data_IF_384620336898
#
_entry.id   IF_384620336898
#
_cell.length_a   1.000
_cell.length_b   1.000
_cell.length_c   1.000
_cell.angle_alpha   90.00
_cell.angle_beta   90.00
_cell.angle_gamma   90.00
#
_symmetry.space_group_name_H-M   'P 1'
#
loop_
_entity.id
_entity.type
_entity.pdbx_description
1 polymer ?
#
# COMPACT_ATOMS: atom_id res chain seq x y z
N UNK A 1 -32.93 -0.22 22.10
CA UNK A 1 -32.49 1.50 22.06
C UNK A 1 -30.96 1.16 21.14
N UNK A 2 -30.75 1.08 19.97
CA UNK A 2 -31.40 1.74 19.10
C UNK A 2 -31.06 1.15 17.82
N UNK A 3 -32.32 0.35 17.15
CA UNK A 3 -32.13 -0.26 15.78
C UNK A 3 -32.20 0.98 14.60
N UNK A 4 -31.46 0.60 13.77
CA UNK A 4 -30.95 1.60 12.81
C UNK A 4 -31.15 1.53 11.71
N UNK A 5 -32.07 1.27 10.87
CA UNK A 5 -32.65 0.95 9.87
C UNK A 5 -31.30 0.80 8.50
N UNK A 6 -30.95 -0.27 7.86
CA UNK A 6 -30.28 -0.31 6.68
C UNK A 6 -31.27 0.89 5.62
N UNK A 7 -30.61 1.84 5.03
CA UNK A 7 -31.56 2.17 3.73
C UNK A 7 -30.99 1.60 2.81
N UNK A 8 -31.59 0.96 2.47
CA UNK A 8 -31.83 0.16 0.97
C UNK A 8 -32.15 1.30 0.25
N UNK A 9 -31.10 1.48 -0.71
CA UNK A 9 -30.92 2.46 -1.87
C UNK A 9 -32.57 1.60 -2.77
N UNK A 10 -33.43 2.03 -2.89
CA UNK A 10 -34.42 1.37 -4.18
C UNK A 10 -33.94 1.22 -5.50
N UNK A 11 -33.65 0.02 -5.84
CA UNK A 11 -33.00 -0.30 -6.97
C UNK A 11 -34.51 0.01 -8.10
N UNK A 12 -33.86 1.05 -8.70
CA UNK A 12 -34.27 1.52 -9.35
C UNK A 12 -35.29 0.57 -10.72
N UNK A 13 -36.80 1.02 -10.30
CA UNK A 13 -37.67 -0.47 -10.63
C UNK A 13 -38.04 -0.35 -12.73
N UNK A 14 -36.66 0.52 -12.80
CA UNK A 14 -37.50 0.87 -14.71
C UNK A 14 -37.06 -0.78 -15.53
N UNK A 15 -36.72 -1.55 -15.21
CA UNK A 15 -36.64 -2.36 -16.00
C UNK A 15 -38.07 -3.62 -16.30
N UNK A 16 -38.94 -3.99 -14.94
CA UNK A 16 -39.93 -4.68 -14.89
C UNK A 16 -40.92 -4.50 -16.07
N UNK A 17 -41.16 -2.93 -15.75
CA UNK A 17 -42.59 -2.47 -16.70
C UNK A 17 -42.39 -3.01 -18.03
N UNK A 18 -41.17 -2.05 -18.34
CA UNK A 18 -40.62 -2.00 -19.65
C UNK A 18 -40.62 -3.22 -20.23
N UNK A 19 -40.07 -4.53 -19.76
CA UNK A 19 -40.48 -6.32 -20.03
C UNK A 19 -41.59 -6.30 -20.36
N UNK A 20 -42.92 -5.95 -19.44
CA UNK A 20 -43.94 -6.85 -19.42
C UNK A 20 -44.96 -5.87 -20.63
N UNK A 21 -44.79 -4.72 -21.00
CA UNK A 21 -45.32 -3.63 -22.60
C UNK A 21 -44.57 -4.67 -23.30
N UNK A 22 -43.20 -4.87 -23.58
CA UNK A 22 -42.75 -5.81 -24.92
C UNK A 22 -43.05 -6.98 -24.62
N UNK A 23 -43.25 -8.08 -23.96
CA UNK A 23 -44.02 -9.11 -24.03
C UNK A 23 -45.47 -9.24 -24.07
N UNK A 24 -46.50 -8.09 -23.47
CA UNK A 24 -47.78 -8.09 -23.96
C UNK A 24 -47.72 -7.57 -25.91
N UNK A 25 -47.13 -6.82 -26.21
CA UNK A 25 -47.11 -6.71 -27.89
C UNK A 25 -46.60 -7.87 -28.42
N UNK A 26 -45.08 -8.88 -28.08
CA UNK A 26 -44.70 -10.05 -28.68
C UNK A 26 -46.08 -10.72 -28.63
N UNK A 27 -46.46 -10.98 -27.63
CA UNK A 27 -47.56 -11.65 -27.69
C UNK A 27 -48.95 -11.17 -28.67
N UNK A 28 -49.35 -10.51 -28.82
CA UNK A 28 -50.40 -9.77 -29.59
C UNK A 28 -49.59 -10.25 -31.52
N UNK A 29 -48.88 -10.16 -31.64
CA UNK A 29 -48.20 -10.15 -32.72
C UNK A 29 -48.16 -11.72 -33.04
N UNK A 30 -47.73 -12.20 -32.49
CA UNK A 30 -47.91 -14.20 -32.27
C UNK A 30 -49.42 -14.60 -32.64
N UNK A 31 -50.00 -14.01 -31.82
CA UNK A 31 -51.66 -14.70 -32.20
C UNK A 31 -52.07 -13.41 -33.60
N UNK A 32 -51.67 -12.94 -33.96
CA UNK A 32 -51.81 -11.82 -34.95
C UNK A 32 -51.23 -13.34 -36.32
N UNK A 33 -50.08 -13.46 -36.35
CA UNK A 33 -49.26 -14.06 -37.40
C UNK A 33 -49.74 -15.52 -37.19
N UNK A 34 -50.55 -15.84 -36.50
CA UNK A 34 -51.41 -16.98 -35.99
C UNK A 34 -52.64 -16.82 -36.72
N UNK A 35 -52.83 -16.71 -36.36
CA UNK A 35 -54.53 -16.06 -36.69
C UNK A 35 -54.43 -16.25 -38.38
N UNK A 36 -53.74 -15.36 -38.66
CA UNK A 36 -53.33 -14.54 -40.64
C UNK A 36 -53.04 -16.04 -41.08
N UNK A 37 -52.05 -17.50 -40.18
CA UNK A 37 -51.47 -18.43 -40.64
C UNK A 37 -52.62 -19.30 -40.90
N UNK A 38 -53.61 -19.49 -40.07
CA UNK A 38 -54.90 -20.42 -39.89
C UNK A 38 -55.88 -19.74 -40.74
N UNK A 39 -56.40 -18.43 -41.24
CA UNK A 39 -56.85 -18.15 -42.16
C UNK A 39 -56.21 -18.49 -43.49
N UNK A 40 -55.31 -18.15 -43.75
CA UNK A 40 -54.85 -18.75 -45.22
C UNK A 40 -55.03 -20.46 -45.19
N UNK A 41 -54.59 -21.25 -44.25
CA UNK A 41 -55.22 -22.66 -44.50
C UNK A 41 -55.86 -22.84 -44.80
N UNK A 42 -57.47 -22.42 -43.47
CA UNK A 42 -58.71 -22.09 -44.10
C UNK A 42 -59.10 -22.17 -45.12
N UNK A 43 -58.67 -20.44 -45.88
CA UNK A 43 -58.83 -20.55 -47.34
C UNK A 43 -58.17 -21.56 -48.12
N UNK A 44 -57.20 -22.08 -48.04
CA UNK A 44 -56.43 -23.12 -48.59
C UNK A 44 -57.87 -24.38 -48.79
N UNK A 45 -57.81 -24.62 -47.72
CA UNK A 45 -58.78 -25.62 -47.35
C UNK A 45 -60.32 -25.81 -47.90
N UNK A 46 -61.33 -24.45 -47.29
CA UNK A 46 -62.27 -24.01 -48.00
C UNK A 46 -62.09 -23.89 -49.79
N UNK A 47 -61.33 -23.06 -50.47
CA UNK A 47 -61.26 -23.21 -51.64
C UNK A 47 -60.81 -24.80 -52.51
N UNK A 48 -60.38 -25.29 -51.72
CA UNK A 48 -60.45 -26.95 -52.40
C UNK A 48 -61.62 -27.81 -51.83
N UNK A 49 -62.71 -27.79 -51.01
CA UNK A 49 -63.68 -27.89 -51.14
C UNK A 49 -64.71 -27.39 -51.99
N UNK A 50 -64.58 -26.15 -52.27
CA UNK A 50 -66.00 -25.43 -53.27
C UNK A 50 -65.10 -25.86 -55.05
N UNK A 51 -64.45 -27.32 -54.98
CA UNK A 51 -64.01 -27.30 -56.43
C UNK A 51 -62.96 -26.83 -57.02
N UNK A 52 -62.05 -26.09 -56.46
CA UNK A 52 -61.12 -25.22 -57.10
C UNK A 52 -60.73 -25.28 -58.10
N UNK A 53 -62.10 -24.32 -58.97
CA UNK A 53 -62.50 -23.91 -60.88
C UNK A 53 -62.25 -22.21 -60.43
N UNK A 54 -61.98 -21.58 -61.53
CA UNK A 54 -62.03 -19.97 -61.61
C UNK A 54 -61.91 -19.53 -60.75
N UNK A 55 -62.68 -18.40 -60.03
CA UNK A 55 -61.55 -17.84 -59.11
C UNK A 55 -60.82 -18.48 -57.93
N UNK A 56 -61.48 -19.47 -57.40
CA UNK A 56 -60.95 -20.50 -56.29
C UNK A 56 -59.85 -21.39 -56.59
N UNK A 57 -59.38 -21.13 -58.13
CA UNK A 57 -57.92 -21.43 -58.24
C UNK A 57 -56.99 -20.47 -57.86
N UNK A 58 -57.40 -19.30 -58.01
CA UNK A 58 -56.15 -18.24 -57.64
C UNK A 58 -56.30 -18.21 -56.32
N UNK A 59 -57.35 -18.06 -55.75
CA UNK A 59 -57.64 -18.67 -53.77
C UNK A 59 -56.35 -19.45 -53.26
N UNK A 60 -56.66 -20.40 -54.02
CA UNK A 60 -56.05 -21.56 -53.31
C UNK A 60 -54.74 -21.81 -53.61
N UNK A 61 -54.03 -21.18 -54.92
CA UNK A 61 -52.62 -20.92 -55.02
C UNK A 61 -51.99 -19.45 -54.28
N UNK A 62 -52.83 -18.58 -53.74
CA UNK A 62 -52.41 -17.66 -52.85
C UNK A 62 -52.28 -17.74 -51.58
N UNK A 63 -53.53 -18.57 -51.00
CA UNK A 63 -53.19 -19.47 -49.85
C UNK A 63 -51.95 -21.03 -49.68
N UNK A 64 -52.44 -21.27 -50.35
CA UNK A 64 -51.09 -22.80 -50.67
C UNK A 64 -49.75 -21.75 -50.72
N UNK A 65 -49.51 -21.01 -51.51
CA UNK A 65 -47.90 -20.07 -51.22
C UNK A 65 -47.53 -18.99 -49.71
N UNK A 66 -48.79 -18.69 -49.63
CA UNK A 66 -48.61 -18.30 -48.33
C UNK A 66 -48.71 -18.78 -47.20
N UNK A 67 -49.35 -20.26 -46.92
CA UNK A 67 -48.93 -20.73 -46.08
C UNK A 67 -47.39 -21.58 -46.09
N UNK A 68 -47.66 -21.80 -47.15
CA UNK A 68 -46.02 -22.63 -47.08
C UNK A 68 -44.68 -21.72 -46.67
N UNK A 69 -44.58 -20.35 -47.61
CA UNK A 69 -43.53 -19.48 -47.26
C UNK A 69 -44.06 -19.06 -46.05
N UNK A 70 -44.48 -18.94 -45.33
CA UNK A 70 -44.80 -18.55 -43.27
C UNK A 70 -44.37 -19.86 -42.79
N UNK A 71 -44.55 -21.19 -42.91
CA UNK A 71 -43.91 -22.06 -42.45
C UNK A 71 -42.42 -22.88 -42.87
N UNK A 72 -42.02 -22.08 -43.54
CA UNK A 72 -40.61 -22.04 -44.37
C UNK A 72 -39.69 -20.73 -43.50
N UNK A 73 -40.41 -19.53 -43.62
CA UNK A 73 -39.58 -18.68 -42.36
C UNK A 73 -39.43 -19.14 -41.06
N UNK A 74 -40.74 -19.57 -40.10
CA UNK A 74 -40.68 -19.80 -39.16
C UNK A 74 -39.69 -21.00 -39.21
N UNK A 75 -39.54 -22.29 -40.17
CA UNK A 75 -38.82 -23.03 -40.12
C UNK A 75 -37.39 -22.58 -39.61
N UNK A 76 -36.79 -21.52 -40.96
CA UNK A 76 -35.71 -21.15 -40.89
C UNK A 76 -34.76 -20.20 -39.44
N UNK A 77 -36.04 -19.40 -39.03
CA UNK A 77 -35.76 -19.13 -37.70
C UNK A 77 -35.65 -20.16 -36.64
N UNK A 78 -36.67 -20.84 -36.40
CA UNK A 78 -36.37 -22.59 -35.20
C UNK A 78 -34.94 -22.92 -36.00
N UNK A 79 -35.02 -23.26 -36.87
CA UNK A 79 -33.52 -23.90 -37.01
C UNK A 79 -32.71 -23.27 -36.96
N UNK A 80 -32.33 -21.87 -36.70
CA UNK A 80 -31.30 -21.06 -35.57
C UNK A 80 -30.86 -21.49 -34.61
N UNK A 81 -31.75 -21.54 -33.85
CA UNK A 81 -31.69 -22.01 -32.53
C UNK A 81 -32.24 -22.89 -31.58
N UNK A 82 -32.87 -23.59 -32.32
CA UNK A 82 -33.67 -24.62 -32.00
C UNK A 82 -33.98 -25.82 -33.30
N UNK A 83 -34.13 -27.03 -32.86
CA UNK A 83 -35.02 -27.81 -33.44
C UNK A 83 -36.30 -27.97 -33.73
N UNK A 84 -36.64 -27.95 -34.64
CA UNK A 84 -38.15 -27.64 -34.91
C UNK A 84 -38.96 -28.85 -34.65
N UNK A 85 -39.97 -28.52 -33.52
CA UNK A 85 -40.98 -29.68 -33.40
C UNK A 85 -40.27 -30.57 -32.34
N UNK A 86 -38.87 -30.33 -32.23
CA UNK A 86 -38.00 -30.81 -31.32
C UNK A 86 -37.19 -32.39 -31.69
N UNK A 87 -37.41 -32.51 -33.36
CA UNK A 87 -37.16 -33.70 -33.88
C UNK A 87 -35.66 -33.53 -34.53
N UNK A 88 -34.72 -34.63 -34.59
CA UNK A 88 -33.21 -34.61 -34.95
C UNK A 88 -32.96 -34.38 -36.49
N UNK A 89 -33.39 -33.36 -36.76
CA UNK A 89 -33.08 -32.91 -38.17
C UNK A 89 -31.65 -32.70 -38.50
N UNK A 90 -31.25 -33.01 -39.41
CA UNK A 90 -29.91 -32.84 -39.93
C UNK A 90 -29.82 -31.23 -39.78
N UNK A 91 -28.68 -30.45 -39.81
CA UNK A 91 -28.42 -28.81 -40.10
C UNK A 91 -29.07 -28.19 -39.26
N UNK A 92 -30.11 -28.30 -37.88
CA UNK A 92 -30.73 -27.44 -37.44
C UNK A 92 -29.76 -26.97 -35.88
N UNK A 93 -30.80 -26.14 -35.13
CA UNK A 93 -29.64 -25.51 -34.29
C UNK A 93 -28.55 -24.60 -34.12
N UNK A 94 -28.29 -24.47 -35.11
CA UNK A 94 -26.52 -23.75 -36.31
C UNK A 94 -25.71 -22.85 -35.14
N UNK A 95 -26.87 -22.19 -34.48
CA UNK A 95 -26.06 -21.25 -33.46
C UNK A 95 -25.49 -22.30 -32.03
N UNK A 96 -26.67 -22.81 -31.38
CA UNK A 96 -25.74 -23.80 -30.49
C UNK A 96 -24.76 -24.87 -31.28
N UNK A 97 -24.98 -25.88 -32.21
CA UNK A 97 -24.31 -26.47 -32.35
C UNK A 97 -22.99 -25.74 -32.96
N UNK A 98 -22.59 -24.39 -33.54
CA UNK A 98 -21.77 -23.90 -33.63
C UNK A 98 -20.83 -22.59 -32.66
N UNK A 99 -21.70 -23.04 -31.74
CA UNK A 99 -21.15 -21.93 -30.47
C UNK A 99 -19.55 -21.54 -30.23
N UNK A 100 -19.02 -23.14 -29.83
CA UNK A 100 -17.75 -22.94 -29.96
C UNK A 100 -17.03 -22.48 -30.56
N UNK A 101 -16.95 -22.10 -32.09
CA UNK A 101 -16.67 -21.75 -33.38
C UNK A 101 -16.41 -20.18 -33.36
N UNK A 102 -18.28 -19.74 -32.76
CA UNK A 102 -18.67 -18.69 -33.15
C UNK A 102 -17.66 -17.41 -32.42
N UNK A 103 -17.48 -18.04 -31.08
CA UNK A 103 -16.74 -17.72 -29.33
C UNK A 103 -15.73 -17.70 -29.91
N UNK A 104 -14.89 -18.93 -30.79
CA UNK A 104 -13.29 -18.48 -31.07
C UNK A 104 -13.14 -17.37 -32.11
N UNK A 105 -14.08 -16.92 -33.26
CA UNK A 105 -13.52 -16.25 -34.31
C UNK A 105 -14.40 -14.69 -33.87
N UNK A 106 -15.11 -14.81 -32.58
CA UNK A 106 -15.39 -13.48 -32.01
C UNK A 106 -13.81 -13.16 -30.97
N UNK A 107 -13.63 -14.18 -30.70
CA UNK A 107 -11.75 -13.80 -29.76
C UNK A 107 -11.04 -13.20 -30.10
N UNK A 108 -10.92 -13.58 -31.81
CA UNK A 108 -10.22 -13.51 -32.76
C UNK A 108 -10.21 -12.22 -33.34
N UNK A 109 -11.35 -11.75 -33.53
CA UNK A 109 -11.97 -10.73 -34.02
C UNK A 109 -11.93 -9.29 -32.86
N UNK A 110 -12.21 -9.40 -31.52
CA UNK A 110 -12.07 -8.84 -30.60
C UNK A 110 -10.84 -8.48 -30.54
N UNK A 111 -9.59 -9.43 -30.29
CA UNK A 111 -7.83 -9.32 -30.24
C UNK A 111 -7.47 -8.67 -31.48
N UNK A 112 -8.01 -8.92 -32.54
CA UNK A 112 -6.82 -8.26 -33.63
C UNK A 112 -8.47 -6.95 -34.32
N UNK A 113 -8.92 -6.44 -34.01
CA UNK A 113 -9.58 -5.29 -34.48
C UNK A 113 -9.78 -4.48 -32.88
N UNK A 114 -10.07 -4.87 -32.19
CA UNK A 114 -10.49 -3.92 -30.20
C UNK A 114 -8.99 -4.10 -29.69
N UNK A 115 -8.17 -4.76 -29.61
CA UNK A 115 -6.60 -5.35 -28.82
C UNK A 115 -5.96 -4.67 -29.75
N UNK A 116 -5.54 -4.74 -31.22
CA UNK A 116 -4.59 -3.97 -31.86
C UNK A 116 -3.87 -2.76 -30.89
N UNK A 117 -3.03 -3.16 -30.63
CA UNK A 117 -2.03 -2.25 -29.79
C UNK A 117 -2.00 -0.55 -30.34
N UNK A 118 -1.40 -0.50 -31.54
CA UNK A 118 -1.78 1.02 -32.30
C UNK A 118 -2.87 1.70 -32.44
N UNK A 119 -3.72 1.08 -32.70
CA UNK A 119 -5.75 1.62 -32.69
C UNK A 119 -5.44 2.31 -31.07
N UNK A 120 -5.35 1.24 -29.92
CA UNK A 120 -5.62 1.69 -28.44
C UNK A 120 -4.73 2.72 -28.52
N UNK A 121 -3.63 2.67 -28.82
CA UNK A 121 -2.63 4.10 -28.05
C UNK A 121 -2.95 4.71 -29.29
N UNK A 122 -3.72 5.28 -30.19
CA UNK A 122 -4.14 6.51 -30.99
C UNK A 122 -5.09 6.67 -30.28
N UNK A 123 -6.18 5.99 -29.99
CA UNK A 123 -7.30 6.23 -29.58
C UNK A 123 -7.19 7.07 -27.76
N UNK A 124 -6.02 6.34 -27.32
CA UNK A 124 -5.63 6.71 -25.94
C UNK A 124 -5.08 8.39 -26.04
N UNK A 125 -3.93 8.49 -26.84
CA UNK A 125 -3.87 9.67 -27.06
C UNK A 125 -4.78 10.60 -27.19
N UNK A 126 -5.43 10.74 -27.98
CA UNK A 126 -6.99 11.56 -28.70
C UNK A 126 -7.58 11.47 -27.91
N UNK A 127 -8.11 10.70 -26.98
CA UNK A 127 -8.85 10.80 -25.41
C UNK A 127 -7.92 11.50 -24.16
N UNK A 128 -6.58 12.02 -24.37
CA UNK A 128 -6.01 12.59 -23.12
C UNK A 128 -6.05 12.10 -21.89
N UNK A 129 -6.03 10.67 -21.08
CA UNK A 129 -5.94 10.35 -19.71
C UNK A 129 -5.74 11.24 -19.02
N UNK A 130 -4.52 12.04 -18.82
CA UNK A 130 -4.27 13.19 -17.95
C UNK A 130 -4.58 14.32 -18.02
N UNK A 131 -5.25 14.85 -19.13
CA UNK A 131 -6.20 15.69 -18.44
C UNK A 131 -7.30 15.73 -17.95
N UNK A 132 -7.98 14.62 -18.92
CA UNK A 132 -8.93 14.29 -17.96
C UNK A 132 -9.16 13.63 -16.42
N UNK A 133 -7.91 13.25 -16.13
CA UNK A 133 -7.82 12.93 -14.71
C UNK A 133 -7.47 13.82 -13.95
N UNK A 134 -7.08 15.49 -14.22
CA UNK A 134 -7.28 16.38 -13.57
C UNK A 134 -8.00 17.30 -13.73
N UNK A 135 -9.16 17.20 -15.10
CA UNK A 135 -10.76 17.99 -14.42
C UNK A 135 -11.46 16.92 -13.43
N UNK A 136 -10.99 15.89 -13.27
CA UNK A 136 -11.92 14.86 -12.65
C UNK A 136 -11.43 15.19 -11.08
N UNK A 137 -9.92 15.11 -11.27
CA UNK A 137 -9.45 15.24 -9.33
C UNK A 137 -9.70 16.79 -8.97
N UNK A 138 -9.38 17.47 -9.96
CA UNK A 138 -10.17 19.15 -9.95
C UNK A 138 -11.21 19.54 -8.78
N UNK A 139 -12.23 18.44 -9.00
CA UNK A 139 -13.60 18.54 -8.15
C UNK A 139 -13.31 17.87 -7.07
N UNK A 140 -14.21 18.82 -5.90
CA UNK A 140 -14.02 18.68 -4.56
C UNK A 140 -14.41 17.06 -4.55
N UNK A 141 -15.72 16.78 -4.77
CA UNK A 141 -16.56 15.61 -4.32
C UNK A 141 -16.29 14.47 -4.99
N UNK A 142 -15.05 14.10 -6.44
CA UNK A 142 -14.52 12.98 -6.56
C UNK A 142 -12.90 12.75 -5.75
N UNK A 143 -12.27 14.06 -5.21
CA UNK A 143 -11.28 13.71 -4.24
C UNK A 143 -11.59 12.98 -2.92
N UNK A 144 -13.23 13.66 -2.43
CA UNK A 144 -13.65 13.05 -1.35
C UNK A 144 -14.05 11.73 -1.38
N UNK A 145 -15.04 11.24 -3.08
CA UNK A 145 -15.26 9.76 -2.40
C UNK A 145 -13.50 8.88 -2.86
N UNK A 146 -12.85 9.22 -3.03
CA UNK A 146 -11.56 8.02 -3.27
C UNK A 146 -11.10 9.18 -1.91
N UNK A 147 -10.69 9.60 -1.20
CA UNK A 147 -9.83 9.80 0.32
C UNK A 147 -10.89 8.61 1.04
N UNK A 148 -12.03 8.48 0.84
CA UNK A 148 -13.63 7.65 1.74
C UNK A 148 -13.21 6.65 0.91
N UNK A 149 -12.70 6.42 -0.14
CA UNK A 149 -12.37 5.44 -0.64
C UNK A 149 -11.27 4.54 0.11
N UNK A 150 -10.22 5.14 0.03
CA UNK A 150 -8.89 4.84 0.63
C UNK A 150 -8.94 4.52 2.00
N UNK A 151 -9.64 5.44 2.54
CA UNK A 151 -10.20 5.42 4.08
C UNK A 151 -10.40 4.02 4.55
N UNK A 152 -11.72 3.30 3.83
CA UNK A 152 -12.33 2.09 3.97
C UNK A 152 -11.38 1.29 3.76
N UNK A 153 -10.37 1.09 2.06
CA UNK A 153 -9.84 0.19 1.71
C UNK A 153 -8.84 0.01 3.08
N UNK A 154 -7.64 1.11 3.98
CA UNK A 154 -6.75 1.34 4.61
C UNK A 154 -7.38 0.91 5.63
N UNK A 155 -8.55 1.22 6.39
CA UNK A 155 -9.21 0.81 7.61
C UNK A 155 -9.22 -0.95 7.58
N UNK A 156 -9.85 -1.44 6.11
CA UNK A 156 -9.91 -3.17 6.22
C UNK A 156 -8.52 -3.53 5.98
N UNK A 157 -7.39 -3.19 5.77
CA UNK A 157 -6.24 -3.53 5.41
C UNK A 157 -5.81 -3.68 6.82
N UNK A 158 -5.89 -2.18 7.53
CA UNK A 158 -5.48 -2.25 8.87
C UNK A 158 -6.14 -3.44 9.77
N UNK A 159 -7.10 -4.05 9.38
CA UNK A 159 -8.06 -5.25 10.66
C UNK A 159 -7.29 -6.23 10.02
N UNK A 160 -6.90 -6.66 8.50
CA UNK A 160 -6.17 -7.98 8.25
C UNK A 160 -4.40 -7.68 8.91
N UNK A 161 -3.76 -6.44 9.09
CA UNK A 161 -2.91 -6.34 9.74
C UNK A 161 -2.91 -6.34 11.30
N UNK A 162 -3.64 -6.73 12.14
CA UNK A 162 -4.11 -6.79 13.06
C UNK A 162 -3.88 -8.46 13.91
N UNK A 163 -3.92 -9.18 13.01
CA UNK A 163 -4.16 -10.82 13.00
C UNK A 163 -2.35 -11.22 13.67
N UNK A 164 -2.56 -11.98 14.57
CA UNK A 164 -1.57 -12.42 15.04
C UNK A 164 -0.29 -12.70 14.36
N UNK A 165 -0.41 -13.72 13.32
CA UNK A 165 0.37 -14.24 12.12
C UNK A 165 1.12 -13.14 11.64
N UNK A 166 0.23 -11.97 11.02
CA UNK A 166 1.10 -10.70 10.27
C UNK A 166 1.61 -9.77 11.37
N UNK A 167 1.37 -9.79 12.40
CA UNK A 167 2.23 -9.07 13.48
C UNK A 167 3.89 -9.63 13.48
N UNK A 168 3.96 -11.35 13.79
CA UNK A 168 4.65 -11.57 13.82
C UNK A 168 5.71 -11.74 12.70
N UNK A 169 5.41 -11.33 11.24
CA UNK A 169 5.61 -11.12 10.15
C UNK A 169 6.71 -10.06 10.04
N UNK A 170 5.78 -8.46 10.38
CA UNK A 170 6.10 -8.10 10.63
C UNK A 170 7.74 -7.26 11.63
N UNK A 171 7.50 -7.91 12.61
CA UNK A 171 8.73 -8.09 13.96
C UNK A 171 9.51 -8.87 12.85
N UNK A 172 9.53 -10.19 12.65
CA UNK A 172 10.52 -10.38 11.87
C UNK A 172 11.57 -9.70 10.58
N UNK A 173 10.47 -8.98 10.37
CA UNK A 173 10.79 -8.30 9.01
C UNK A 173 11.87 -7.26 9.20
N UNK A 174 11.18 -6.46 10.57
CA UNK A 174 11.85 -5.39 11.14
C UNK A 174 13.32 -5.58 11.96
N UNK A 175 13.17 -6.95 12.51
CA UNK A 175 14.47 -7.53 13.10
C UNK A 175 15.83 -8.19 12.07
N UNK A 176 15.05 -8.75 11.40
CA UNK A 176 16.12 -9.19 9.95
C UNK A 176 16.55 -7.57 8.88
N UNK A 177 15.63 -6.92 8.98
CA UNK A 177 16.08 -5.61 8.31
C UNK A 177 17.34 -4.64 9.51
N UNK A 178 17.02 -5.00 10.44
CA UNK A 178 17.85 -3.95 11.18
C UNK A 178 19.02 -5.22 11.52
N UNK A 179 18.92 -6.31 11.56
CA UNK A 179 20.10 -7.09 11.76
C UNK A 179 21.31 -7.13 10.55
N UNK A 180 20.55 -6.69 8.98
CA UNK A 180 21.08 -6.76 8.06
C UNK A 180 22.18 -5.61 7.56
N UNK A 181 21.68 -4.21 8.57
CA UNK A 181 22.08 -2.85 8.50
C UNK A 181 23.02 -2.86 9.21
N UNK A 182 24.17 -2.20 8.47
CA UNK A 182 25.75 -2.00 9.13
C UNK A 182 25.93 -0.87 10.12
N UNK A 183 25.43 -1.40 11.55
CA UNK A 183 26.07 -0.02 12.12
C UNK A 183 27.23 0.48 12.42
N UNK A 184 28.27 -0.20 12.56
CA UNK A 184 29.33 0.39 12.44
C UNK A 184 29.50 1.70 11.28
N UNK A 185 29.04 1.17 10.05
CA UNK A 185 29.21 2.64 8.62
C UNK A 185 28.15 3.23 8.91
N UNK A 186 26.96 3.19 9.53
CA UNK A 186 26.03 4.43 9.57
C UNK A 186 26.40 5.23 10.76
N UNK A 187 27.11 4.11 12.22
CA UNK A 187 27.93 5.01 13.31
C UNK A 187 28.67 6.06 12.99
N UNK A 188 29.52 5.77 12.14
CA UNK A 188 31.08 6.33 12.03
C UNK A 188 30.31 7.47 10.80
N UNK A 189 29.63 6.90 9.97
CA UNK A 189 28.80 8.71 9.52
C UNK A 189 28.13 9.16 9.91
N UNK A 190 27.06 9.20 10.76
CA UNK A 190 26.60 9.54 11.80
C UNK A 190 27.59 10.62 12.81
N UNK A 191 28.35 9.89 13.51
CA UNK A 191 29.10 10.49 14.50
C UNK A 191 30.39 11.05 13.36
N UNK A 192 30.86 10.96 12.43
CA UNK A 192 31.39 12.50 11.55
C UNK A 192 30.79 13.48 11.11
N UNK A 193 29.50 12.99 10.67
CA UNK A 193 28.81 14.20 10.87
C UNK A 193 28.66 15.53 12.25
N UNK A 194 28.17 14.55 12.89
CA UNK A 194 28.16 15.40 14.28
C UNK A 194 29.52 16.07 14.74
N UNK A 195 30.98 15.52 14.35
CA UNK A 195 31.62 15.89 14.90
C UNK A 195 32.54 16.82 13.93
N UNK A 196 31.64 17.11 12.66
CA UNK A 196 31.81 18.45 12.03
C UNK A 196 31.87 19.32 12.24
N UNK A 197 32.92 20.36 12.20
CA UNK A 197 32.61 21.90 12.42
C UNK A 197 32.71 21.86 13.50
N UNK A 198 33.39 20.99 14.31
CA UNK A 198 33.76 20.95 15.89
C UNK A 198 32.46 21.01 16.91
N UNK A 199 31.50 20.85 16.73
CA UNK A 199 30.14 20.78 17.35
C UNK A 199 30.59 19.96 18.60
N UNK A 200 30.86 18.60 18.41
CA UNK A 200 31.16 18.02 19.98
C UNK A 200 31.90 18.25 20.68
N UNK A 201 32.68 19.60 20.64
CA UNK A 201 33.42 20.31 21.87
C UNK A 201 32.37 20.55 22.37
N UNK A 202 30.92 21.43 22.03
CA UNK A 202 29.93 21.97 23.43
C UNK A 202 29.31 20.55 24.00
N UNK A 203 29.36 19.85 23.08
CA UNK A 203 28.82 18.47 23.84
C UNK A 203 29.67 17.66 25.31
N UNK A 204 31.43 18.27 24.56
CA UNK A 204 32.05 17.99 25.60
C UNK A 204 32.10 18.95 26.82
N UNK A 205 32.26 19.96 26.55
CA UNK A 205 31.27 21.21 27.67
C UNK A 205 30.50 21.18 28.57
N UNK A 206 29.26 20.25 28.22
CA UNK A 206 28.31 20.38 28.80
C UNK A 206 28.55 19.09 29.83
N UNK A 207 29.43 17.87 28.72
CA UNK A 207 29.81 16.87 29.82
C UNK A 207 30.71 16.69 31.07
N UNK A 208 32.00 18.15 30.64
CA UNK A 208 32.79 18.15 31.94
C UNK A 208 32.30 19.28 32.75
N UNK A 209 31.57 20.32 32.44
CA UNK A 209 30.57 20.66 33.42
C UNK A 209 29.96 19.85 34.44
N UNK A 210 28.87 18.88 33.68
CA UNK A 210 28.22 17.77 34.78
C UNK A 210 28.95 17.44 35.37
N UNK A 211 30.14 16.82 35.23
CA UNK A 211 31.26 16.15 35.69
C UNK A 211 31.94 16.63 36.75
N UNK A 212 32.22 18.25 36.61
CA UNK A 212 32.46 19.13 37.43
C UNK A 212 31.90 19.31 38.75
N UNK A 213 30.43 19.19 38.29
CA UNK A 213 29.44 19.32 39.05
C UNK A 213 29.27 18.16 40.41
N UNK A 214 28.92 17.02 39.44
CA UNK A 214 29.29 15.66 40.23
C UNK A 214 30.19 15.69 40.75
N UNK A 215 31.64 15.63 40.77
CA UNK A 215 32.80 15.61 42.00
C UNK A 215 33.08 16.66 42.73
N UNK A 216 32.48 17.61 42.57
CA UNK A 216 32.39 18.71 43.89
C UNK A 216 30.90 17.97 45.00
N UNK A 217 30.44 17.00 44.33
CA UNK A 217 29.37 16.46 45.64
C UNK A 217 29.88 16.26 46.61
N UNK A 218 29.54 16.27 47.63
CA UNK A 218 29.97 15.86 49.37
C UNK A 218 29.83 13.78 49.42
N UNK A 219 29.03 13.41 48.58
CA UNK A 219 28.49 11.66 48.14
C UNK A 219 29.92 11.30 47.43
N UNK A 220 30.48 11.90 46.20
CA UNK A 220 31.26 11.78 45.78
C UNK A 220 32.81 11.76 46.39
N UNK A 221 32.51 13.01 47.24
CA UNK A 221 34.02 13.11 48.29
C UNK A 221 34.48 12.01 49.21
N UNK A 222 33.22 11.89 49.81
CA UNK A 222 32.97 10.77 50.67
C UNK A 222 33.37 9.38 50.11
N UNK A 223 32.67 9.04 48.97
CA UNK A 223 33.07 7.51 48.29
C UNK A 223 34.64 7.58 48.07
N UNK A 224 35.33 8.27 47.63
CA UNK A 224 36.63 8.39 46.89
C UNK A 224 37.78 8.24 48.52
N UNK A 225 36.96 9.20 49.44
CA UNK A 225 37.78 8.82 50.54
C UNK A 225 37.84 7.89 51.05
N UNK A 226 36.79 6.80 51.13
CA UNK A 226 36.29 5.44 51.56
C UNK A 226 37.48 4.22 50.24
N UNK A 227 37.32 4.89 49.41
CA UNK A 227 38.25 4.22 48.20
C UNK A 227 39.83 4.69 48.15
N UNK A 228 40.17 5.35 48.90
CA UNK A 228 41.07 5.83 48.79
C UNK A 228 42.00 5.03 50.10
N UNK A 229 41.27 5.16 51.67
CA UNK A 229 41.54 4.43 52.88
C UNK A 229 41.56 3.15 52.37
N UNK A 230 40.59 2.42 51.79
CA UNK A 230 40.65 0.86 51.29
C UNK A 230 41.93 0.78 50.69
N UNK A 231 42.34 1.38 49.69
CA UNK A 231 43.94 1.20 49.06
C UNK A 231 44.75 1.57 49.84
N UNK A 232 45.24 2.31 50.20
CA UNK A 232 45.82 2.56 51.58
C UNK A 232 46.53 1.39 52.32
N UNK A 233 45.27 1.19 53.07
CA UNK A 233 45.28 -0.07 54.07
C UNK A 233 45.64 -1.21 53.49
N UNK A 234 45.51 -1.26 52.23
CA UNK A 234 45.40 -2.83 51.27
C UNK A 234 47.09 -3.01 51.13
N UNK A 235 47.49 -1.86 50.21
CA UNK A 235 49.33 -1.58 49.90
C UNK A 235 50.00 -1.03 50.27
N UNK A 236 49.58 -0.63 51.48
CA UNK A 236 50.79 0.26 52.69
C UNK A 236 50.50 -0.31 54.35
N UNK A 237 50.00 -1.52 54.94
CA UNK A 237 49.99 -2.03 55.80
C UNK A 237 50.65 -1.32 57.13
N UNK A 238 51.62 -1.78 56.68
CA UNK A 238 52.60 -0.75 57.86
C UNK A 238 53.20 0.33 57.82
N UNK A 239 52.71 1.09 57.33
CA UNK A 239 52.56 3.07 57.09
C UNK A 239 51.15 3.11 57.39
N UNK A 240 50.21 2.35 57.45
CA UNK A 240 49.05 2.81 58.46
C UNK A 240 48.73 2.74 59.83
N UNK A 241 49.59 1.45 60.06
CA UNK A 241 49.92 0.95 60.91
C UNK A 241 50.47 1.98 62.39
N UNK A 242 51.59 2.43 61.33
CA UNK A 242 52.24 3.38 62.18
C UNK A 242 52.03 5.25 62.26
N UNK A 243 50.81 5.35 60.78
CA UNK A 243 50.40 6.61 61.42
C UNK A 243 49.19 6.60 62.28
N UNK A 244 48.18 5.87 62.17
CA UNK A 244 47.24 5.55 62.70
C UNK A 244 47.21 6.00 64.22
N UNK A 245 48.75 5.79 64.86
CA UNK A 245 49.26 5.85 66.05
C UNK A 245 49.42 7.61 66.73
N UNK A 246 49.39 8.55 65.60
CA UNK A 246 49.84 9.91 65.49
C UNK A 246 48.32 10.44 65.44
N UNK A 247 48.18 10.00 64.17
CA UNK A 247 46.79 10.70 63.42
C UNK A 247 45.99 9.59 62.33
N UNK A 248 44.47 10.35 62.31
CA UNK A 248 43.10 8.48 62.05
C UNK A 248 43.96 8.88 60.73
N UNK A 249 43.59 7.84 60.20
CA UNK A 249 44.20 7.17 59.16
C UNK A 249 42.75 7.67 57.59
N UNK A 250 41.79 7.66 58.50
CA UNK A 250 40.23 8.10 57.90
C UNK A 250 40.59 9.96 57.38
N UNK A 251 40.84 10.89 58.99
CA UNK A 251 41.27 12.06 58.37
C UNK A 251 42.44 12.46 57.34
N UNK A 252 43.19 11.68 57.40
CA UNK A 252 44.54 12.01 56.31
C UNK A 252 43.88 11.50 54.81
N UNK A 253 42.96 10.41 54.45
CA UNK A 253 42.15 10.15 53.69
C UNK A 253 41.12 11.15 52.80
N UNK A 254 40.32 11.41 53.68
CA UNK A 254 39.72 12.58 54.02
C UNK A 254 40.34 14.06 52.95
N UNK A 255 41.61 14.34 53.90
CA UNK A 255 41.99 15.51 53.84
C UNK A 255 42.66 15.24 52.04
N UNK A 256 43.07 14.32 52.07
CA UNK A 256 43.94 13.61 50.43
C UNK A 256 42.78 13.52 49.24
N UNK A 257 41.75 12.91 49.74
CA UNK A 257 40.39 13.01 48.62
C UNK A 257 39.83 14.98 48.55
N UNK A 258 39.62 15.22 49.83
CA UNK A 258 39.47 16.96 49.72
C UNK A 258 40.03 17.45 48.44
N UNK A 259 41.61 17.73 48.54
CA UNK A 259 42.45 18.14 48.15
C UNK A 259 42.62 17.32 46.45
N UNK A 260 42.21 15.91 46.34
CA UNK A 260 42.39 15.52 44.67
C UNK A 260 40.71 15.50 44.18
N UNK A 261 39.74 16.04 44.78
CA UNK A 261 38.86 16.34 44.31
C UNK A 261 38.92 18.27 44.10
N UNK A 262 39.23 18.79 44.21
CA UNK A 262 39.81 20.08 44.53
C UNK A 262 40.66 20.85 42.46
N UNK A 263 41.76 19.55 43.21
CA UNK A 263 42.42 19.92 41.94
C UNK A 263 42.11 18.91 40.61
N UNK A 264 41.10 18.42 40.48
CA UNK A 264 40.65 17.72 39.67
C UNK A 264 39.31 18.17 39.30
N UNK A 265 38.61 19.24 40.17
CA UNK A 265 37.60 19.73 39.66
C UNK A 265 38.23 21.54 38.75
N UNK A 266 39.94 21.72 39.69
CA UNK A 266 40.09 22.86 39.29
C UNK A 266 40.61 22.51 37.70
N UNK A 267 41.41 21.18 37.36
CA UNK A 267 41.67 20.61 35.93
C UNK A 267 40.85 20.90 34.80
N UNK A 268 39.43 20.46 35.19
CA UNK A 268 38.35 20.35 34.62
C UNK A 268 37.78 22.09 34.10
N UNK A 269 38.19 22.94 34.97
CA UNK A 269 38.02 24.62 34.59
C UNK A 269 38.82 24.91 33.83
N UNK A 270 40.39 24.65 34.11
CA UNK A 270 41.04 24.71 33.06
C UNK A 270 40.75 24.26 31.99
N UNK A 271 40.55 23.19 31.88
CA UNK A 271 39.84 22.31 30.10
C UNK A 271 38.54 23.49 29.83
N UNK A 272 37.84 23.19 30.22
CA UNK A 272 36.69 24.55 30.08
C UNK A 272 37.12 25.69 29.56
N UNK A 273 37.71 26.23 30.21
CA UNK A 273 38.50 27.90 30.05
C UNK A 273 38.83 27.71 28.87
N UNK A 274 39.78 26.97 27.92
CA UNK A 274 40.94 27.01 27.29
C UNK A 274 40.74 26.03 26.23
N UNK A 275 40.21 27.06 24.85
CA UNK A 275 39.87 25.99 23.43
C UNK A 275 41.36 25.11 23.27
N UNK A 276 42.36 25.51 23.19
CA UNK A 276 43.42 24.72 23.21
C UNK A 276 44.01 24.02 23.91
N UNK A 277 43.42 23.60 24.86
CA UNK A 277 43.73 22.81 26.23
C UNK A 277 44.40 20.94 25.86
N UNK A 278 45.35 21.11 26.33
CA UNK A 278 46.02 19.76 25.60
C UNK A 278 45.19 18.16 25.48
N UNK A 279 44.54 18.15 26.72
CA UNK A 279 42.97 17.38 27.01
C UNK A 279 42.22 17.50 25.93
N UNK A 280 41.83 18.78 25.51
CA UNK A 280 40.65 18.98 24.19
C UNK A 280 41.60 18.02 22.71
N UNK A 281 43.04 18.66 22.64
CA UNK A 281 43.48 18.47 21.31
C UNK A 281 43.89 16.45 21.23
N UNK A 282 43.90 16.08 22.58
CA UNK A 282 43.81 14.66 22.84
C UNK A 282 42.72 13.83 22.29
N UNK A 283 41.46 14.31 22.92
CA UNK A 283 40.23 14.27 22.46
C UNK A 283 40.15 14.18 21.38
N UNK A 284 40.01 15.45 20.87
CA UNK A 284 39.79 15.42 19.11
C UNK A 284 40.45 14.26 18.31
N UNK A 285 41.50 14.25 18.11
CA UNK A 285 42.50 13.48 17.72
C UNK A 285 41.95 11.60 17.93
N UNK A 286 41.92 11.63 18.92
CA UNK A 286 41.33 10.43 19.55
C UNK A 286 40.08 10.13 19.17
N UNK A 287 38.99 11.20 18.98
CA UNK A 287 37.65 10.69 18.42
C UNK A 287 37.47 10.96 16.87
N UNK A 288 38.21 11.63 16.41
CA UNK A 288 38.70 11.66 14.70
C UNK A 288 39.39 10.14 14.87
N UNK A 289 40.18 9.47 15.19
CA UNK A 289 40.74 8.19 15.03
C UNK A 289 39.96 7.37 15.16
N UNK A 290 39.15 7.51 15.85
CA UNK A 290 38.00 6.15 16.79
C UNK A 290 36.75 6.18 15.48
N UNK A 291 36.52 7.74 14.99
CA UNK A 291 35.55 7.65 13.88
C UNK A 291 36.21 6.59 12.96
N UNK A 292 37.15 7.22 12.33
CA UNK A 292 37.74 6.60 10.87
C UNK A 292 37.58 4.88 10.92
N UNK A 293 38.49 4.06 12.37
CA UNK A 293 38.78 2.68 13.07
C UNK A 293 37.51 2.52 12.10
N UNK A 294 36.12 3.49 13.09
CA UNK A 294 34.90 2.44 13.03
C UNK A 294 34.01 1.76 12.15
N UNK A 295 35.00 2.83 10.75
CA UNK A 295 34.48 1.52 9.24
C UNK A 295 35.59 0.99 8.81
N UNK A 296 36.73 0.87 9.51
CA UNK A 296 38.09 0.32 8.81
C UNK A 296 38.21 -1.15 9.56
N UNK A 297 38.58 -0.76 10.77
CA UNK A 297 39.00 -1.91 11.84
C UNK A 297 38.00 -2.74 12.22
N UNK A 298 37.93 -4.40 11.56
CA UNK A 298 37.23 -5.40 11.59
C UNK A 298 36.99 -5.49 12.96
N UNK A 299 37.40 -5.35 14.43
CA UNK A 299 37.24 -5.60 15.49
C UNK A 299 36.53 -4.63 16.19
N UNK A 300 36.64 -3.80 15.51
CA UNK A 300 35.33 -2.34 16.17
C UNK A 300 34.21 -2.46 15.46
N UNK A 301 33.85 -2.86 14.47
CA UNK A 301 32.90 -3.44 13.73
C UNK A 301 32.42 -4.79 14.65
N UNK A 302 33.41 -5.79 14.90
CA UNK A 302 32.96 -6.21 15.27
C UNK A 302 32.08 -6.21 16.63
N UNK A 303 32.53 -5.48 17.22
CA UNK A 303 32.01 -4.82 18.75
C UNK A 303 30.66 -4.03 18.44
N UNK A 304 30.86 -3.10 17.37
CA UNK A 304 29.60 -2.58 17.48
C UNK A 304 28.67 -3.57 16.58
N UNK A 305 28.87 -4.69 16.28
CA UNK A 305 27.71 -5.29 15.57
C UNK A 305 27.16 -6.19 16.79
N UNK A 306 28.26 -6.48 17.92
CA UNK A 306 28.00 -7.32 18.87
C UNK A 306 26.84 -6.54 19.96
N UNK A 307 27.07 -5.13 20.34
CA UNK A 307 26.40 -4.68 20.82
C UNK A 307 24.80 -4.20 19.99
N UNK A 308 24.80 -3.97 18.47
CA UNK A 308 23.67 -4.28 17.63
C UNK A 308 22.90 -5.35 18.50
N UNK A 309 23.15 -6.74 18.28
CA UNK A 309 22.97 -7.89 18.15
C UNK A 309 22.18 -8.02 19.80
N UNK A 310 23.07 -7.31 20.71
CA UNK A 310 22.68 -7.67 21.98
C UNK A 310 21.26 -6.51 22.11
N UNK A 311 21.13 -5.56 21.85
CA UNK A 311 19.93 -4.54 21.73
C UNK A 311 19.05 -5.56 21.06
N UNK A 312 19.05 -6.10 19.64
CA UNK A 312 18.06 -6.27 19.08
C UNK A 312 17.23 -7.72 19.93
N UNK A 313 18.29 -8.27 20.49
CA UNK A 313 18.05 -9.54 21.55
C UNK A 313 17.85 -9.31 22.76
N UNK A 314 17.34 -8.07 22.82
CA UNK A 314 16.91 -7.70 24.79
C UNK A 314 15.72 -7.61 24.64
N UNK A 315 15.20 -8.79 25.40
CA UNK A 315 13.69 -8.72 25.44
C UNK A 315 12.45 -7.35 26.08
N UNK A 316 13.49 -6.23 26.45
CA UNK A 316 12.89 -5.50 27.10
C UNK A 316 12.42 -4.10 25.25
N UNK A 317 13.91 -4.40 24.57
CA UNK A 317 13.58 -3.74 23.15
C UNK A 317 12.26 -4.72 22.62
N UNK A 318 12.84 -5.59 22.09
CA UNK A 318 11.48 -6.55 21.96
C UNK A 318 9.87 -6.10 22.22
N UNK A 319 10.03 -5.83 23.45
CA UNK A 319 8.47 -5.79 24.36
C UNK A 319 8.39 -3.93 23.86
N UNK A 320 8.83 -3.31 23.49
CA UNK A 320 8.59 -2.05 23.44
C UNK A 320 8.32 -2.05 21.89
N UNK A 321 9.10 -2.67 20.85
CA UNK A 321 8.79 -2.33 19.09
C UNK A 321 7.35 -3.12 19.23
N UNK A 322 6.92 -4.00 20.00
CA UNK A 322 5.94 -4.40 20.13
C UNK A 322 4.30 -3.35 20.51
N UNK A 323 4.89 -3.06 21.64
CA UNK A 323 4.12 -1.75 22.28
C UNK A 323 3.69 -0.82 21.56
N UNK A 324 4.84 -0.47 20.40
CA UNK A 324 5.09 0.93 19.64
C UNK A 324 3.99 0.66 18.41
N UNK A 325 4.08 -0.81 17.91
CA UNK A 325 3.46 -1.21 16.97
C UNK A 325 1.46 -1.08 17.25
N UNK A 326 1.28 -1.56 18.28
CA UNK A 326 -0.11 -1.61 19.00
C UNK A 326 -0.53 -0.23 19.30
N UNK A 327 0.53 1.06 19.83
CA UNK A 327 0.00 1.96 19.93
C UNK A 327 0.05 2.94 18.77
N UNK A 328 0.87 2.48 17.30
CA UNK A 328 0.40 3.06 15.67
C UNK A 328 -0.66 2.54 15.48
N UNK A 329 -1.10 1.28 15.47
CA UNK A 329 -2.25 0.23 15.20
C UNK A 329 -3.48 1.18 15.52
N UNK A 330 -3.34 1.54 16.81
CA UNK A 330 -4.61 1.82 17.42
C UNK A 330 -5.15 3.26 17.08
N UNK A 331 -3.31 4.29 17.27
CA UNK A 331 -3.69 5.59 16.31
C UNK A 331 -4.07 5.87 14.82
N UNK A 332 -3.94 4.82 14.32
CA UNK A 332 -4.35 4.67 13.11
C UNK A 332 -5.51 4.24 12.71
N UNK A 333 -6.34 3.34 13.66
CA UNK A 333 -7.46 3.00 13.69
C UNK A 333 -8.70 3.75 14.23
N UNK A 334 -7.72 4.78 15.20
CA UNK A 334 -8.92 5.76 15.77
C UNK A 334 -9.47 6.73 14.63
N UNK A 335 -8.69 7.45 13.91
CA UNK A 335 -8.49 8.37 13.07
C UNK A 335 -9.21 7.99 11.47
N UNK A 336 -9.20 7.11 10.92
CA UNK A 336 -9.59 5.67 9.80
C UNK A 336 -10.60 5.53 10.65
N UNK A 337 -11.40 5.23 11.52
CA UNK A 337 -12.93 4.64 12.28
C UNK A 337 -13.67 6.06 12.27
N UNK A 338 -13.48 7.47 12.23
CA UNK A 338 -14.42 8.71 12.55
C UNK A 338 -14.88 8.70 10.84
N UNK A 339 -15.79 9.78 10.90
CA UNK A 339 -16.33 10.32 9.61
C UNK A 339 -15.20 11.17 8.84
N UNK A 340 -14.75 12.18 9.97
CA UNK A 340 -14.27 13.11 10.15
C UNK A 340 -12.24 12.90 10.33
N UNK A 341 -12.14 11.72 9.67
CA UNK A 341 -10.56 11.14 9.67
C UNK A 341 -9.37 12.21 9.13
N UNK A 342 -8.54 12.69 9.98
CA UNK A 342 -7.79 13.89 9.35
C UNK A 342 -6.71 13.09 8.59
N UNK A 343 -6.21 12.09 7.91
CA UNK A 343 -5.96 11.29 7.38
C UNK A 343 -6.60 11.48 6.16
N UNK A 344 -7.77 10.99 5.85
CA UNK A 344 -8.98 11.36 4.57
C UNK A 344 -9.04 12.30 4.52
N UNK A 345 -8.53 13.67 5.16
CA UNK A 345 -9.11 15.05 4.90
C UNK A 345 -7.71 15.26 4.58
N UNK A 346 -6.25 14.94 4.61
CA UNK A 346 -5.02 15.36 4.34
C UNK A 346 -5.14 14.69 2.66
N UNK A 347 -5.54 13.81 2.52
CA UNK A 347 -5.80 13.06 1.08
C UNK A 347 -6.32 13.52 0.31
N UNK A 348 -7.26 13.99 0.97
CA UNK A 348 -8.38 14.60 0.19
C UNK A 348 -7.80 16.40 -0.62
N UNK A 349 -7.01 16.52 0.31
CA UNK A 349 -6.77 18.00 0.41
C UNK A 349 -5.23 17.85 -1.04
N UNK A 350 -4.70 16.62 -0.49
CA UNK A 350 -3.50 16.11 -1.52
C UNK A 350 -3.87 16.18 -3.10
N UNK A 351 -5.00 15.43 -3.33
CA UNK A 351 -5.56 15.08 -3.98
C UNK A 351 -5.99 15.94 -5.31
N UNK A 352 -6.89 16.79 -4.15
CA UNK A 352 -7.15 18.04 -4.99
C UNK A 352 -5.83 19.34 -5.68
N UNK A 353 -5.05 19.33 -4.90
CA UNK A 353 -3.99 19.43 -5.46
C UNK A 353 -3.11 19.11 -6.49
N UNK A 354 -2.91 17.74 -6.81
CA UNK A 354 -2.60 17.27 -7.18
C UNK A 354 -3.23 17.44 -8.79
N UNK A 355 -4.79 17.29 -8.49
CA UNK A 355 -5.39 17.94 -10.11
C UNK A 355 -5.37 18.88 -10.81
N UNK A 356 -5.22 20.07 -9.47
CA UNK A 356 -4.46 21.68 -10.17
C UNK A 356 -3.43 21.74 -10.50
N UNK A 357 -2.17 21.00 -10.08
CA UNK A 357 -0.63 20.97 -10.89
C UNK A 357 -1.07 20.44 -11.92
N UNK A 358 -1.99 19.23 -12.10
CA UNK A 358 -1.33 18.69 -13.75
C UNK A 358 -2.51 19.28 -14.34
N UNK A 359 -3.35 19.94 -14.13
CA UNK A 359 -4.16 20.84 -14.95
C UNK A 359 -3.98 22.14 -15.44
N UNK A 360 -2.56 22.77 -14.63
CA UNK A 360 -1.92 23.81 -15.03
C UNK A 360 -0.76 23.36 -15.61
N UNK A 361 0.15 22.00 -15.52
CA UNK A 361 1.55 21.80 -15.87
C UNK A 361 1.45 20.89 -16.97
N UNK A 362 1.33 21.48 -18.00
CA UNK A 362 0.86 20.75 -19.69
C UNK A 362 2.93 19.59 -19.48
N UNK A 363 4.18 20.05 -19.11
CA UNK A 363 5.14 18.91 -19.02
C UNK A 363 4.52 18.06 -18.24
N UNK A 364 3.53 18.33 -16.77
CA UNK A 364 3.23 16.80 -15.75
C UNK A 364 2.46 15.97 -16.52
N UNK A 365 1.52 16.70 -17.41
CA UNK A 365 0.87 15.84 -18.73
C UNK A 365 1.13 15.39 -19.33
N UNK A 366 2.14 15.74 -20.19
CA UNK A 366 2.80 14.87 -21.29
C UNK A 366 3.52 13.52 -21.05
N UNK A 367 4.12 13.60 -19.36
CA UNK A 367 5.03 12.95 -18.81
C UNK A 367 4.01 11.85 -18.00
N UNK A 368 3.20 11.82 -17.76
CA UNK A 368 1.88 11.29 -17.29
C UNK A 368 1.49 10.37 -18.70
N UNK A 369 0.98 10.91 -19.90
CA UNK A 369 0.28 10.52 -20.81
C UNK A 369 1.51 9.33 -21.44
N UNK A 370 2.77 9.65 -21.71
CA UNK A 370 3.85 8.89 -21.84
C UNK A 370 3.90 7.38 -21.10
N UNK A 371 3.68 7.82 -19.71
CA UNK A 371 3.37 6.85 -18.92
C UNK A 371 2.44 5.52 -18.76
N UNK A 372 1.40 6.53 -18.96
CA UNK A 372 0.01 5.87 -19.70
C UNK A 372 0.27 5.08 -20.50
N UNK A 373 0.78 5.44 -21.88
CA UNK A 373 0.82 5.03 -23.15
C UNK A 373 1.63 3.82 -23.11
N UNK A 374 3.02 4.09 -22.26
CA UNK A 374 3.73 2.48 -22.77
C UNK A 374 3.39 1.55 -21.42
N UNK A 375 2.67 1.95 -20.55
CA UNK A 375 1.87 0.59 -19.50
C UNK A 375 1.22 -0.39 -20.75
N UNK A 376 -0.27 0.79 -21.48
CA UNK A 376 -0.88 0.34 -22.19
C UNK A 376 -0.22 -0.66 -23.48
N UNK A 377 0.69 -0.30 -23.60
CA UNK A 377 1.47 -0.79 -24.74
C UNK A 377 1.89 -2.55 -24.10
N UNK A 378 2.54 -2.19 -23.31
CA UNK A 378 3.52 -3.88 -22.39
C UNK A 378 1.80 -4.86 -22.16
N UNK A 379 0.87 -3.96 -21.54
CA UNK A 379 -0.19 -4.80 -21.24
C UNK A 379 -0.92 -5.67 -22.78
N UNK A 380 -1.04 -4.60 -23.68
CA UNK A 380 -1.35 -5.28 -24.88
C UNK A 380 -0.54 -6.21 -25.04
N UNK A 381 0.58 -6.08 -25.52
CA UNK A 381 1.57 -6.92 -25.66
C UNK A 381 1.50 -7.92 -25.07
N UNK A 382 1.51 -7.81 -24.20
CA UNK A 382 1.31 -9.44 -23.06
C UNK A 382 0.05 -10.01 -22.72
N UNK A 383 -1.21 -9.28 -23.71
CA UNK A 383 -2.55 -10.04 -23.84
C UNK A 383 -1.91 -10.96 -24.95
N UNK A 384 -1.48 -10.19 -26.40
CA UNK A 384 -1.10 -10.93 -27.97
C UNK A 384 -0.36 -12.35 -27.29
N UNK A 385 0.59 -12.21 -25.97
CA UNK A 385 1.77 -12.94 -26.48
C UNK A 385 1.32 -14.40 -25.44
N UNK A 386 0.27 -14.23 -25.12
CA UNK A 386 -0.40 -14.92 -23.73
C UNK A 386 -0.91 -16.20 -24.67
N UNK A 387 -0.33 -17.44 -25.06
CA UNK A 387 -0.95 -18.72 -26.21
C UNK A 387 -2.24 -19.11 -25.62
N UNK A 388 -3.29 -19.06 -26.79
CA UNK A 388 -4.73 -19.39 -26.14
C UNK A 388 -4.59 -21.21 -25.78
N UNK A 389 -4.28 -21.06 -24.67
CA UNK A 389 -4.09 -22.53 -23.81
C UNK A 389 -5.38 -22.42 -22.98
N UNK A 390 -6.61 -22.32 -23.23
CA UNK A 390 -7.66 -23.12 -22.55
C UNK A 390 -8.39 -24.30 -22.99
#
# INVERSE_FOLDING_TARGET
>A
MTDTPRHDTPAVPHSSLASDARRAQLRRMKIAALLLLAAMLGGFVASHAMGGHGVWAWVRAFCEAATVGALADWFAVVALFRRPLGLPIPHTAIIPSNKDRIADNLAVFVRDHFLDPDTLLEKLRVFDPAARLARWLERPRQARVLSEGARRVALQTLDLLDDRAVRGVIQEFVVSNLRRWDASATAGEVLGLLTRDGRHQELLDAALERLGGYLGTEEVRERASNLLVKFARKEWPRIIAAVDVIASVDGIADNLADRLARALVQELREVLSQPDHPVRQDYEGWLQDYIGRLRSDPALAAQAEALKQRAIDHPKVQEYVRGLWDDIHAALRRDLSTPDSALAAHLESALLAMGRKLAEDAALREALNRHVLGAARRLTGRLRAAPSTW
#
